data_IF_022024551999
#
_entry.id   IF_022024551999
#
_cell.length_a   1.000
_cell.length_b   1.000
_cell.length_c   1.000
_cell.angle_alpha   90.00
_cell.angle_beta   90.00
_cell.angle_gamma   90.00
#
_symmetry.space_group_name_H-M   'P 1'
#
loop_
_entity.id
_entity.type
_entity.pdbx_description
1 polymer ?
#
# COMPACT_ATOMS: atom_id res chain seq x y z
N UNK A 1 2.00 1.08 -2.18
CA UNK A 1 2.71 -0.11 -0.75
C UNK A 1 3.86 -0.43 -0.90
N UNK A 2 4.93 -0.77 0.29
CA UNK A 2 6.10 -1.36 0.23
C UNK A 2 6.44 -1.92 1.57
N UNK A 3 7.85 -2.08 1.36
CA UNK A 3 8.33 -3.56 2.43
C UNK A 3 10.02 -3.06 2.91
N UNK A 4 9.87 -1.73 4.61
CA UNK A 4 11.27 -2.19 5.05
C UNK A 4 11.49 -3.22 5.43
N UNK A 5 12.77 -3.36 5.39
CA UNK A 5 13.30 -4.60 5.80
C UNK A 5 14.73 -3.95 6.43
N UNK A 6 14.96 -4.59 8.34
CA UNK A 6 15.84 -3.79 9.15
C UNK A 6 16.89 -5.10 8.14
N UNK A 7 18.39 -4.18 8.60
CA UNK A 7 19.54 -4.65 8.61
C UNK A 7 20.00 -6.10 8.84
N UNK A 8 20.10 -7.36 8.42
CA UNK A 8 20.11 -8.54 8.34
C UNK A 8 19.10 -9.52 8.59
N UNK A 9 17.65 -8.47 7.88
CA UNK A 9 16.61 -9.26 7.54
C UNK A 9 15.84 -10.01 9.08
N UNK A 10 15.99 -9.47 9.98
CA UNK A 10 15.48 -10.38 11.37
C UNK A 10 13.98 -9.84 11.51
N UNK A 11 14.05 -8.77 11.02
CA UNK A 11 12.36 -8.24 10.41
C UNK A 11 12.31 -7.51 9.19
N UNK A 12 10.84 -7.45 8.82
CA UNK A 12 10.31 -6.62 7.92
C UNK A 12 8.83 -6.12 8.66
N UNK A 13 8.61 -4.77 8.28
CA UNK A 13 7.68 -3.97 7.95
C UNK A 13 6.94 -4.26 6.55
N UNK A 14 5.51 -4.71 6.70
CA UNK A 14 5.19 -4.54 5.71
C UNK A 14 3.63 -3.53 5.92
N UNK A 15 3.98 -2.18 5.00
CA UNK A 15 2.87 -1.43 4.71
C UNK A 15 1.47 -1.55 3.60
N UNK A 16 0.78 -1.48 3.92
CA UNK A 16 -0.83 -2.19 3.62
C UNK A 16 -1.49 -0.96 3.66
N UNK A 17 -2.03 -0.90 2.51
CA UNK A 17 -3.33 -0.26 1.84
C UNK A 17 -4.48 -0.70 1.76
N UNK A 18 -5.57 -0.63 2.58
CA UNK A 18 -6.60 -1.12 2.53
C UNK A 18 -7.82 -0.33 2.04
N UNK A 19 -8.66 -0.37 1.40
CA UNK A 19 -9.81 0.21 0.97
C UNK A 19 -11.05 0.26 1.53
N UNK A 20 -11.51 1.24 2.44
CA UNK A 20 -12.74 0.97 3.09
C UNK A 20 -12.40 1.99 4.09
N UNK A 21 -13.54 1.58 5.14
CA UNK A 21 -13.69 2.74 6.69
C UNK A 21 -12.55 1.92 7.52
N UNK A 22 -12.27 2.94 8.58
CA UNK A 22 -11.07 2.37 9.76
C UNK A 22 -11.81 1.75 10.33
N UNK A 23 -12.77 0.49 10.56
CA UNK A 23 -13.13 -0.23 11.03
C UNK A 23 -13.22 -2.08 10.22
N UNK A 24 -12.63 -1.57 8.68
CA UNK A 24 -12.26 -2.45 8.03
C UNK A 24 -10.66 -2.89 7.63
N UNK A 25 -9.81 -1.13 7.68
CA UNK A 25 -8.70 -1.37 7.83
C UNK A 25 -8.59 -2.15 9.15
N UNK A 26 -8.61 -2.06 10.46
CA UNK A 26 -7.96 -2.62 11.57
C UNK A 26 -8.37 -4.15 11.05
N UNK A 27 -9.97 -4.19 11.14
CA UNK A 27 -10.22 -5.93 10.78
C UNK A 27 -9.30 -6.75 9.90
N UNK A 28 -8.15 -6.00 8.56
CA UNK A 28 -7.90 -6.29 7.94
C UNK A 28 -6.02 -6.77 8.10
N UNK A 29 -6.01 -5.51 9.18
CA UNK A 29 -4.39 -5.62 9.94
C UNK A 29 -4.45 -6.39 10.77
N UNK A 30 -5.47 -6.79 11.71
CA UNK A 30 -5.99 -7.84 12.49
C UNK A 30 -5.66 -9.55 12.02
N UNK A 31 -6.36 -9.48 11.09
CA UNK A 31 -6.51 -10.41 9.84
C UNK A 31 -4.60 -11.17 9.34
N UNK A 32 -4.12 -10.11 8.98
CA UNK A 32 -2.89 -10.00 8.18
C UNK A 32 -1.68 -10.15 9.72
N UNK A 33 -1.79 -10.04 10.54
CA UNK A 33 -1.44 -10.04 12.39
C UNK A 33 -1.44 -11.81 12.79
N UNK A 34 -2.69 -12.04 12.59
CA UNK A 34 -2.99 -12.96 13.05
C UNK A 34 -2.38 -14.94 11.97
N UNK A 35 -2.56 -14.18 10.59
CA UNK A 35 -1.85 -14.97 9.81
C UNK A 35 -0.34 -14.78 9.33
N UNK A 36 0.74 -14.12 9.75
CA UNK A 36 1.54 -13.83 10.02
C UNK A 36 2.78 -15.12 9.67
N UNK A 37 2.27 -15.91 10.56
CA UNK A 37 2.99 -17.22 10.68
C UNK A 37 2.89 -18.10 9.17
N UNK A 38 1.82 -18.08 8.81
CA UNK A 38 1.27 -18.64 7.31
C UNK A 38 2.26 -17.95 5.92
N UNK A 39 2.10 -16.32 6.42
CA UNK A 39 2.69 -15.88 5.31
C UNK A 39 4.27 -16.06 5.49
N UNK A 40 5.06 -15.79 6.43
CA UNK A 40 6.16 -16.45 6.71
C UNK A 40 7.10 -17.68 6.26
N UNK A 41 5.90 -18.62 6.42
CA UNK A 41 6.45 -19.86 6.14
C UNK A 41 6.15 -19.89 4.59
N UNK A 42 5.43 -19.26 3.80
CA UNK A 42 5.89 -19.28 2.66
C UNK A 42 6.34 -18.49 1.30
N UNK A 43 6.49 -17.71 2.39
CA UNK A 43 7.57 -16.77 1.87
C UNK A 43 9.00 -17.55 1.62
N UNK A 44 9.38 -18.01 2.89
CA UNK A 44 10.75 -19.01 3.24
C UNK A 44 10.78 -19.95 2.41
N UNK A 45 9.17 -20.72 1.81
CA UNK A 45 9.54 -21.51 0.84
C UNK A 45 9.70 -21.01 -0.27
N UNK A 46 9.25 -20.29 -0.60
CA UNK A 46 8.87 -19.65 -1.83
C UNK A 46 10.21 -19.07 -2.58
N UNK A 47 11.13 -18.21 -1.52
CA UNK A 47 12.55 -17.05 -1.39
C UNK A 47 13.25 -18.18 -1.12
N UNK A 48 13.55 -19.44 -0.56
CA UNK A 48 14.34 -20.50 -0.54
C UNK A 48 15.66 -19.77 0.99
N UNK A 49 14.85 -18.89 1.74
CA UNK A 49 15.70 -18.01 2.45
C UNK A 49 16.02 -19.24 3.61
N UNK A 50 17.14 -18.84 4.17
CA UNK A 50 17.52 -19.39 5.42
C UNK A 50 17.12 -19.01 6.67
N UNK A 51 16.86 -17.99 6.23
CA UNK A 51 15.81 -16.96 8.02
C UNK A 51 15.05 -16.36 7.79
N UNK A 52 13.51 -16.93 7.35
CA UNK A 52 12.58 -15.62 7.08
C UNK A 52 12.41 -14.67 8.13
N UNK A 53 12.30 -13.29 7.91
CA UNK A 53 12.17 -12.26 8.61
C UNK A 53 10.88 -12.51 9.35
N UNK A 54 10.89 -11.68 10.73
CA UNK A 54 9.04 -11.64 11.43
C UNK A 54 8.55 -10.66 10.63
N UNK A 55 7.43 -10.44 10.32
CA UNK A 55 6.90 -10.03 9.39
C UNK A 55 5.25 -9.03 10.73
N UNK A 56 5.63 -7.48 10.65
CA UNK A 56 4.98 -6.73 10.84
C UNK A 56 3.85 -6.10 9.86
N UNK A 57 2.84 -6.07 10.13
CA UNK A 57 1.81 -5.03 9.72
C UNK A 57 1.50 -3.96 9.51
N UNK A 58 1.66 -2.98 9.06
CA UNK A 58 1.21 -1.57 9.45
C UNK A 58 0.14 -0.92 8.26
N UNK A 59 -0.41 0.01 8.11
CA UNK A 59 -1.52 0.62 7.38
C UNK A 59 -0.73 2.05 6.65
N UNK A 60 -0.98 1.82 5.48
CA UNK A 60 0.06 2.83 4.78
C UNK A 60 -1.69 4.03 4.39
N UNK A 61 -1.67 5.22 4.90
CA UNK A 61 -2.38 6.24 4.48
C UNK A 61 -1.59 6.91 3.39
N UNK A 62 -0.98 6.94 2.94
CA UNK A 62 -0.19 7.75 1.68
C UNK A 62 -1.09 7.51 0.76
N UNK A 63 -2.09 6.08 0.33
CA UNK A 63 -2.31 6.05 -1.01
C UNK A 63 -3.82 6.84 -0.85
N UNK A 64 -4.30 6.90 0.30
CA UNK A 64 -5.78 6.98 0.28
C UNK A 64 -5.77 8.87 0.06
N UNK A 65 -4.63 9.60 0.57
CA UNK A 65 -4.30 10.59 0.70
C UNK A 65 -3.82 11.44 -1.00
N UNK A 66 -3.39 10.39 -1.63
CA UNK A 66 -3.03 10.56 -3.05
C UNK A 66 -4.27 10.09 -3.84
N UNK A 67 -4.70 9.79 -3.44
CA UNK A 67 -6.31 9.65 -4.31
C UNK A 67 -6.97 10.41 -4.11
N UNK A 68 -7.17 11.24 -2.64
CA UNK A 68 -8.26 12.10 -2.54
C UNK A 68 -7.15 13.88 -3.00
N UNK A 69 -6.35 13.84 -3.31
CA UNK A 69 -5.71 15.19 -3.72
C UNK A 69 -5.48 15.08 -5.32
N UNK A 70 -5.47 13.92 -5.70
CA UNK A 70 -5.68 13.85 -7.69
C UNK A 70 -7.20 14.10 -8.12
N UNK A 71 -8.25 13.24 -6.93
CA UNK A 71 -9.91 14.58 -7.10
C UNK A 71 -9.63 15.78 -6.95
N UNK A 72 -9.56 16.37 -5.88
CA UNK A 72 -9.47 17.80 -5.86
C UNK A 72 -8.72 18.45 -6.84
N UNK A 73 -7.70 17.84 -7.59
CA UNK A 73 -6.65 18.73 -8.23
C UNK A 73 -7.60 18.60 -9.56
N UNK A 74 -8.22 17.40 -10.25
CA UNK A 74 -9.24 16.73 -11.48
C UNK A 74 -10.40 18.16 -10.76
N UNK A 75 -11.00 18.34 -9.89
CA UNK A 75 -11.95 19.13 -9.68
C UNK A 75 -11.77 20.99 -10.35
N UNK A 76 -10.48 21.02 -9.68
CA UNK A 76 -9.76 22.47 -10.25
C UNK A 76 -9.25 22.53 -10.93
N UNK A 77 -8.69 21.63 -11.99
CA UNK A 77 -8.43 21.58 -13.34
C UNK A 77 -9.58 22.64 -13.65
N UNK A 78 -9.28 23.71 -14.85
CA UNK A 78 -10.30 24.15 -16.05
C UNK A 78 -10.08 23.21 -17.07
N UNK A 79 -11.06 23.15 -17.45
CA UNK A 79 -11.55 22.51 -18.98
C UNK A 79 -10.64 23.00 -19.56
N UNK A 80 -9.46 22.65 -19.99
CA UNK A 80 -8.37 23.55 -21.12
C UNK A 80 -9.35 23.25 -22.14
N UNK A 81 -10.00 24.35 -23.05
CA UNK A 81 -11.38 24.65 -24.09
C UNK A 81 -9.57 24.48 -25.31
N UNK A 82 -9.64 23.20 -25.51
CA UNK A 82 -8.93 23.08 -26.81
C UNK A 82 -9.86 23.47 -27.91
N UNK A 83 -9.57 25.21 -27.87
CA UNK A 83 -10.03 26.31 -29.21
C UNK A 83 -9.28 25.73 -30.04
N UNK A 84 -9.64 24.49 -31.14
CA UNK A 84 -9.47 24.38 -32.43
C UNK A 84 -8.70 25.56 -32.98
N UNK A 85 -7.77 25.41 -33.17
CA UNK A 85 -6.95 26.07 -33.86
C UNK A 85 -7.21 25.56 -35.38
N UNK A 86 -8.39 25.72 -36.03
CA UNK A 86 -9.06 25.94 -37.39
C UNK A 86 -9.53 27.13 -37.64
N UNK A 87 -9.13 28.15 -38.15
CA UNK A 87 -9.48 28.81 -39.57
C UNK A 87 -8.42 30.00 -39.89
N UNK A 88 -7.78 30.03 -40.69
CA UNK A 88 -6.90 31.27 -41.48
C UNK A 88 -5.85 30.68 -42.02
#
# INVERSE_FOLDING_TARGET
TGVEAATGYAHATVFVSVFGSEQEQERTLEGLRAAHGILQAQIGRELRLRRTPVLTFEYDPTVERGVRLGKMIDELAPEDSDGERADG
#
